data_IF_467434716763
#
_entry.id   IF_467434716763
#
_cell.length_a   1.000
_cell.length_b   1.000
_cell.length_c   1.000
_cell.angle_alpha   90.00
_cell.angle_beta   90.00
_cell.angle_gamma   90.00
#
_symmetry.space_group_name_H-M   'P 1'
#
loop_
_entity.id
_entity.type
_entity.pdbx_description
1 polymer ?
#
# COMPACT_ATOMS: atom_id res chain seq x y z
N UNK A 1 -22.30 -21.72 13.83
CA UNK A 1 -21.55 -20.77 13.50
C UNK A 1 -22.84 -19.67 13.54
N UNK A 2 -22.64 -18.38 14.26
CA UNK A 2 -24.00 -17.96 13.77
C UNK A 2 -23.36 -16.64 12.77
N UNK A 3 -23.60 -17.11 11.71
CA UNK A 3 -23.63 -15.67 10.61
C UNK A 3 -24.84 -14.99 10.58
N UNK A 4 -24.19 -13.87 11.42
CA UNK A 4 -25.21 -12.54 11.49
C UNK A 4 -24.95 -11.57 10.56
N UNK A 5 -25.92 -11.79 9.40
CA UNK A 5 -26.73 -10.83 8.52
C UNK A 5 -27.58 -9.94 9.26
N UNK A 6 -28.31 -9.41 9.00
CA UNK A 6 -29.21 -8.37 9.87
C UNK A 6 -29.97 -7.54 8.53
N UNK A 7 -30.89 -7.70 7.66
CA UNK A 7 -31.35 -6.69 6.90
C UNK A 7 -32.76 -5.69 8.06
N UNK A 8 -32.56 -4.84 8.03
CA UNK A 8 -33.48 -3.61 8.37
C UNK A 8 -34.24 -2.69 7.48
N UNK A 9 -35.35 -2.96 7.65
CA UNK A 9 -36.90 -1.96 6.74
C UNK A 9 -37.06 -1.04 8.03
N UNK A 10 -36.41 0.58 7.52
CA UNK A 10 -37.03 1.56 7.92
C UNK A 10 -37.73 2.62 6.83
N UNK A 11 -38.97 3.43 7.49
CA UNK A 11 -39.55 4.14 6.50
C UNK A 11 -38.19 5.47 6.50
N UNK A 12 -38.35 6.50 5.20
CA UNK A 12 -37.11 7.53 4.77
C UNK A 12 -38.32 8.60 5.48
N UNK A 13 -39.29 8.49 4.62
CA UNK A 13 -40.45 10.19 5.26
C UNK A 13 -41.64 9.18 5.83
N UNK A 14 -41.72 9.42 7.16
CA UNK A 14 -42.55 8.97 7.79
C UNK A 14 -43.36 10.69 7.86
N UNK A 15 -45.05 10.64 7.72
CA UNK A 15 -45.56 11.81 7.94
C UNK A 15 -45.28 11.56 9.21
N UNK A 16 -44.64 12.17 10.10
CA UNK A 16 -44.54 12.70 11.77
C UNK A 16 -44.10 14.03 11.36
N UNK A 17 -45.14 14.93 11.38
CA UNK A 17 -45.44 15.86 12.22
C UNK A 17 -44.50 16.14 13.88
N UNK A 18 -43.04 16.73 13.42
CA UNK A 18 -42.63 16.74 15.08
C UNK A 18 -41.96 15.92 15.15
N UNK A 19 -40.69 15.98 15.12
CA UNK A 19 -39.02 15.18 15.84
C UNK A 19 -39.66 13.72 15.93
N UNK A 20 -40.26 13.18 15.11
CA UNK A 20 -39.79 11.49 15.53
C UNK A 20 -38.61 10.97 15.96
N UNK A 21 -38.62 10.70 17.42
CA UNK A 21 -37.74 10.03 18.40
C UNK A 21 -37.27 8.69 17.80
N UNK A 22 -38.61 8.02 17.01
CA UNK A 22 -37.68 6.83 16.44
C UNK A 22 -36.28 6.84 15.45
N UNK A 23 -36.38 8.08 14.34
CA UNK A 23 -35.58 8.00 13.33
C UNK A 23 -34.33 8.25 13.94
N UNK A 24 -34.47 8.78 15.19
CA UNK A 24 -33.14 9.13 16.05
C UNK A 24 -32.12 7.98 16.97
N UNK A 25 -33.72 7.43 17.20
CA UNK A 25 -33.13 6.01 17.98
C UNK A 25 -32.85 5.56 17.12
N UNK A 26 -33.15 5.50 15.29
CA UNK A 26 -32.32 4.29 14.52
C UNK A 26 -31.27 5.06 14.28
N UNK A 27 -30.83 5.90 14.17
CA UNK A 27 -29.69 6.61 13.73
C UNK A 27 -28.23 6.44 14.77
N UNK A 28 -29.08 6.48 15.85
CA UNK A 28 -28.13 6.36 17.24
C UNK A 28 -27.96 5.01 17.36
N UNK A 29 -28.66 4.28 17.50
CA UNK A 29 -28.76 2.64 17.80
C UNK A 29 -27.60 2.08 16.39
N UNK A 30 -27.67 2.61 15.39
CA UNK A 30 -27.04 1.83 14.82
C UNK A 30 -25.80 3.03 14.24
N UNK A 31 -25.51 4.26 14.89
CA UNK A 31 -24.31 5.04 14.88
C UNK A 31 -24.33 5.35 13.39
N UNK A 32 -25.14 5.79 12.35
CA UNK A 32 -25.33 6.42 11.04
C UNK A 32 -24.70 7.63 11.04
N UNK A 33 -24.11 7.49 10.35
CA UNK A 33 -23.38 8.99 10.23
C UNK A 33 -24.37 10.53 9.93
N UNK A 34 -23.80 11.38 10.71
CA UNK A 34 -24.27 12.71 10.25
C UNK A 34 -24.81 13.17 9.36
N UNK A 35 -23.72 12.95 8.46
CA UNK A 35 -23.38 13.04 6.47
C UNK A 35 -24.67 13.09 6.04
N UNK A 36 -25.43 11.35 6.69
CA UNK A 36 -26.32 10.70 5.53
C UNK A 36 -27.67 11.89 6.25
N UNK A 37 -27.31 11.75 7.19
CA UNK A 37 -29.27 12.79 7.62
C UNK A 37 -28.84 14.17 7.24
N UNK A 38 -27.65 14.56 7.43
CA UNK A 38 -27.71 15.96 6.36
C UNK A 38 -27.82 16.11 4.48
N UNK A 39 -27.47 15.21 4.06
CA UNK A 39 -27.54 14.76 2.45
C UNK A 39 -28.86 14.47 2.37
N UNK A 40 -29.74 14.01 3.49
CA UNK A 40 -31.26 14.00 3.37
C UNK A 40 -32.33 14.97 3.56
N UNK A 41 -31.78 16.05 4.33
CA UNK A 41 -32.69 17.18 4.99
C UNK A 41 -32.04 18.18 3.45
N UNK A 42 -31.31 17.56 2.62
CA UNK A 42 -30.78 18.79 1.78
C UNK A 42 -31.73 18.54 0.17
N UNK A 43 -32.00 17.38 0.39
CA UNK A 43 -32.64 16.76 -0.65
C UNK A 43 -31.59 16.39 -2.16
N UNK A 44 -30.50 15.89 -1.79
CA UNK A 44 -29.30 15.67 -2.56
C UNK A 44 -29.77 14.22 -3.32
N UNK A 45 -29.79 14.71 -4.90
CA UNK A 45 -29.77 13.26 -5.95
C UNK A 45 -29.33 12.27 -5.51
N UNK A 46 -28.05 12.18 -5.83
CA UNK A 46 -26.99 10.91 -5.21
C UNK A 46 -25.57 10.93 -4.84
N UNK A 47 -25.60 10.12 -3.58
CA UNK A 47 -24.29 10.12 -2.81
C UNK A 47 -23.72 8.89 -2.51
N UNK A 48 -22.73 9.09 -2.59
CA UNK A 48 -22.13 7.89 -1.86
C UNK A 48 -20.95 8.38 -0.79
N UNK A 49 -20.86 8.00 0.30
CA UNK A 49 -20.26 8.25 1.08
C UNK A 49 -19.78 6.93 1.87
N UNK A 50 -18.56 6.78 2.51
CA UNK A 50 -17.63 5.46 3.46
C UNK A 50 -17.02 6.23 4.57
N UNK A 51 -17.43 5.21 5.69
CA UNK A 51 -16.64 6.46 7.24
C UNK A 51 -15.95 4.54 7.48
N UNK A 52 -14.87 4.96 8.04
CA UNK A 52 -14.41 3.86 9.15
C UNK A 52 -14.63 4.46 10.14
N UNK A 53 -15.31 3.61 11.26
CA UNK A 53 -15.82 3.66 12.50
C UNK A 53 -14.95 3.28 13.47
N UNK A 54 -15.11 3.37 14.80
CA UNK A 54 -14.27 2.86 16.00
C UNK A 54 -14.30 1.29 15.56
N UNK A 55 -13.06 0.19 16.50
CA UNK A 55 -13.46 -0.87 16.20
C UNK A 55 -13.37 -1.79 14.68
N UNK A 56 -13.12 -1.05 14.05
CA UNK A 56 -12.45 -1.61 12.62
C UNK A 56 -14.10 -1.53 11.64
N UNK A 57 -14.93 -1.21 12.41
CA UNK A 57 -16.55 -0.96 12.08
C UNK A 57 -16.52 -0.11 10.46
N UNK A 58 -16.73 -0.45 9.51
CA UNK A 58 -16.74 0.69 8.44
C UNK A 58 -18.66 0.50 8.16
N UNK A 59 -18.93 1.89 7.40
CA UNK A 59 -20.46 2.16 7.01
C UNK A 59 -19.96 2.77 5.87
N UNK A 60 -21.29 2.40 5.10
CA UNK A 60 -21.36 2.87 3.48
C UNK A 60 -22.52 2.89 3.67
N UNK A 61 -22.52 4.52 2.97
CA UNK A 61 -24.33 4.92 2.92
C UNK A 61 -24.71 5.52 1.35
N UNK A 62 -25.61 5.37 0.52
CA UNK A 62 -26.47 5.57 -0.57
C UNK A 62 -26.86 6.59 -0.36
N UNK A 63 -27.72 7.55 -1.66
CA UNK A 63 -28.87 8.24 -1.57
C UNK A 63 -29.14 7.74 -3.09
N UNK A 64 -30.36 7.63 -3.42
CA UNK A 64 -30.94 7.86 -4.37
C UNK A 64 -32.36 8.77 -4.69
N UNK A 65 -32.63 9.25 -5.28
CA UNK A 65 -33.45 10.48 -5.95
C UNK A 65 -34.02 9.91 -7.53
N UNK A 66 -34.98 9.98 -7.50
CA UNK A 66 -35.83 9.80 -8.83
C UNK A 66 -37.06 10.75 -8.99
N UNK A 67 -37.59 11.46 -10.01
CA UNK A 67 -38.83 11.93 -10.10
C UNK A 67 -39.55 10.90 -10.54
N UNK A 68 -41.01 10.52 -10.14
CA UNK A 68 -41.58 9.41 -10.43
C UNK A 68 -42.62 10.22 -11.82
N UNK A 69 -42.66 9.85 -12.83
CA UNK A 69 -43.84 10.68 -13.42
C UNK A 69 -45.15 10.54 -13.27
N UNK A 70 -45.99 11.64 -12.98
CA UNK A 70 -47.29 11.42 -12.86
C UNK A 70 -47.82 11.67 -14.44
N UNK A 71 -49.34 11.29 -14.64
CA UNK A 71 -50.04 11.51 -15.37
C UNK A 71 -50.85 12.70 -15.40
N UNK A 72 -50.52 13.62 -16.19
CA UNK A 72 -50.79 15.37 -15.93
C UNK A 72 -52.72 15.48 -15.51
N UNK A 73 -52.35 15.76 -13.98
CA UNK A 73 -53.18 15.97 -12.82
C UNK A 73 -53.02 17.24 -12.45
N UNK A 74 -53.76 18.47 -13.21
CA UNK A 74 -54.04 19.98 -12.97
C UNK A 74 -53.72 20.12 -11.24
N UNK A 75 -52.82 20.75 -11.08
CA UNK A 75 -52.12 21.04 -9.82
C UNK A 75 -51.64 20.36 -8.84
N UNK A 76 -51.17 18.82 -9.55
CA UNK A 76 -50.65 17.82 -8.54
C UNK A 76 -48.61 17.96 -8.69
N UNK A 77 -47.93 17.74 -7.95
CA UNK A 77 -46.45 17.95 -8.29
C UNK A 77 -45.84 16.84 -8.37
N UNK A 78 -44.90 16.69 -9.22
CA UNK A 78 -44.14 15.70 -9.38
C UNK A 78 -43.51 14.90 -8.12
N UNK A 79 -44.56 13.59 -8.47
CA UNK A 79 -43.96 12.61 -6.78
C UNK A 79 -42.39 12.43 -7.29
N UNK A 80 -41.69 12.90 -5.66
CA UNK A 80 -39.95 12.31 -6.32
C UNK A 80 -40.16 11.07 -5.18
N UNK A 81 -39.53 10.12 -5.57
CA UNK A 81 -39.37 8.90 -5.22
C UNK A 81 -37.81 8.43 -4.58
N UNK A 82 -37.74 9.17 -3.05
CA UNK A 82 -36.47 8.82 -2.00
C UNK A 82 -36.36 7.38 -1.73
N UNK A 83 -34.84 7.10 -1.77
CA UNK A 83 -34.24 5.85 -1.34
C UNK A 83 -33.17 6.18 -0.67
N UNK A 84 -32.98 5.49 0.37
CA UNK A 84 -31.87 5.35 1.48
C UNK A 84 -31.18 4.30 1.50
N UNK A 85 -29.69 3.60 1.45
CA UNK A 85 -29.37 2.61 1.61
C UNK A 85 -27.76 2.67 2.68
N UNK A 86 -27.97 2.09 4.03
CA UNK A 86 -26.99 2.19 4.73
C UNK A 86 -26.47 0.57 5.20
N UNK A 87 -24.77 0.54 4.19
CA UNK A 87 -24.38 -0.79 4.81
C UNK A 87 -23.35 -0.63 5.84
N UNK A 88 -23.37 -1.57 6.92
CA UNK A 88 -22.70 -1.45 8.25
C UNK A 88 -21.81 -3.08 8.00
N UNK A 89 -20.33 -3.45 8.33
CA UNK A 89 -20.10 -4.57 8.34
C UNK A 89 -18.51 -4.13 9.57
N UNK A 90 -18.53 -5.44 10.21
CA UNK A 90 -17.51 -5.52 11.58
C UNK A 90 -16.87 -6.71 11.36
N UNK A 91 -16.19 -6.70 11.23
CA UNK A 91 -14.77 -7.72 11.53
C UNK A 91 -14.85 -8.66 12.48
N UNK A 92 -15.41 -9.79 12.20
CA UNK A 92 -15.54 -10.97 13.52
C UNK A 92 -14.25 -11.02 14.15
N UNK A 93 -13.32 -10.68 14.70
CA UNK A 93 -11.80 -11.11 15.16
C UNK A 93 -12.50 -12.80 15.83
N UNK A 94 -11.66 -13.74 15.27
CA UNK A 94 -11.94 -14.70 15.84
C UNK A 94 -10.57 -14.65 17.06
N UNK A 95 -11.00 -15.11 18.23
CA UNK A 95 -10.28 -15.50 19.41
C UNK A 95 -9.18 -16.57 18.68
N UNK A 96 -7.73 -16.38 18.61
CA UNK A 96 -7.08 -17.72 18.57
C UNK A 96 -7.44 -19.06 19.64
N UNK A 97 -7.97 -19.72 19.77
CA UNK A 97 -8.26 -20.83 20.61
C UNK A 97 -7.91 -21.94 19.77
N UNK A 98 -5.88 -22.18 20.04
CA UNK A 98 -5.51 -23.16 20.16
C UNK A 98 -4.26 -23.08 21.36
N UNK A 99 -4.19 -23.88 21.87
CA UNK A 99 -3.48 -24.29 23.04
C UNK A 99 -2.28 -24.92 22.51
N UNK A 100 -1.83 -25.21 21.00
CA UNK A 100 -0.71 -25.97 20.55
C UNK A 100 -0.87 -24.70 19.28
N UNK A 101 -0.09 -23.55 19.43
CA UNK A 101 0.85 -23.04 17.98
C UNK A 101 1.38 -24.06 17.08
N UNK A 102 0.79 -24.06 15.54
CA UNK A 102 1.44 -24.57 14.70
C UNK A 102 2.84 -24.65 14.44
N UNK A 103 3.93 -25.17 14.40
CA UNK A 103 4.99 -24.91 13.43
C UNK A 103 5.46 -23.78 11.86
N UNK A 104 4.49 -23.77 11.75
CA UNK A 104 4.24 -22.62 10.80
C UNK A 104 3.32 -21.78 10.87
N UNK A 105 3.50 -20.14 10.01
CA UNK A 105 2.02 -19.11 10.29
C UNK A 105 1.02 -20.09 9.51
N UNK A 106 0.09 -20.47 10.25
CA UNK A 106 -1.20 -20.80 9.85
C UNK A 106 -2.08 -19.92 8.86
N UNK A 107 -2.30 -20.45 7.40
CA UNK A 107 -3.23 -19.59 6.51
C UNK A 107 -3.81 -18.45 7.49
N UNK A 108 -4.12 -16.88 6.69
CA UNK A 108 -4.34 -15.94 7.38
C UNK A 108 -6.26 -16.54 7.63
N UNK A 109 -6.18 -16.13 8.60
CA UNK A 109 -8.22 -17.20 9.19
C UNK A 109 -8.68 -16.17 7.78
N UNK A 110 -9.84 -16.72 6.96
CA UNK A 110 -10.67 -15.93 6.56
C UNK A 110 -11.29 -15.10 6.85
N UNK A 111 -11.63 -13.97 6.67
CA UNK A 111 -12.07 -12.71 7.52
C UNK A 111 -13.66 -12.14 7.41
N UNK A 112 -14.14 -13.15 8.31
CA UNK A 112 -15.88 -13.11 8.11
C UNK A 112 -16.40 -11.89 8.69
N UNK A 113 -17.28 -11.40 7.94
CA UNK A 113 -18.10 -9.78 8.63
C UNK A 113 -19.34 -10.38 9.27
N UNK A 114 -19.54 -9.50 10.60
CA UNK A 114 -21.00 -8.90 10.53
C UNK A 114 -21.49 -8.26 9.96
N UNK A 115 -22.56 -8.52 9.04
CA UNK A 115 -22.83 -7.75 8.22
C UNK A 115 -24.51 -6.99 9.02
N UNK A 116 -25.07 -5.70 8.42
CA UNK A 116 -26.13 -4.93 8.76
C UNK A 116 -26.57 -4.35 7.44
N UNK A 117 -27.39 -4.55 6.80
CA UNK A 117 -28.03 -3.82 5.80
C UNK A 117 -29.40 -2.92 6.16
N UNK A 118 -29.27 -1.51 5.93
CA UNK A 118 -30.52 -0.47 6.60
C UNK A 118 -31.35 -0.11 5.47
N UNK A 119 -32.09 -0.23 4.94
CA UNK A 119 -33.06 0.34 3.79
C UNK A 119 -33.91 1.37 3.98
N UNK A 120 -34.24 2.48 3.83
CA UNK A 120 -34.86 3.51 3.75
C UNK A 120 -35.86 3.94 2.83
N UNK A 121 -37.24 3.27 2.47
CA UNK A 121 -38.13 3.34 1.62
C UNK A 121 -37.56 2.81 0.07
N UNK A 122 -37.53 1.43 0.44
CA UNK A 122 -36.57 0.88 -0.69
C UNK A 122 -37.95 0.44 -1.88
N UNK A 123 -36.98 0.87 -2.97
CA UNK A 123 -38.63 0.42 -3.90
C UNK A 123 -39.06 -0.95 -3.84
N UNK A 124 -40.21 -1.16 -4.50
CA UNK A 124 -40.91 -2.52 -4.34
C UNK A 124 -40.24 -3.95 -5.20
N UNK A 125 -39.35 -3.42 -5.89
CA UNK A 125 -38.22 -4.07 -6.73
C UNK A 125 -37.05 -4.85 -6.11
N UNK A 126 -36.45 -3.56 -5.21
CA UNK A 126 -35.55 -4.10 -4.39
C UNK A 126 -35.64 -4.48 -2.75
N UNK A 127 -36.94 -4.69 -2.69
CA UNK A 127 -37.55 -5.59 -1.44
C UNK A 127 -37.68 -7.30 -1.97
N UNK A 128 -38.41 -7.40 -3.21
CA UNK A 128 -38.28 -8.67 -3.62
C UNK A 128 -37.10 -9.17 -4.09
N UNK A 129 -35.90 -8.36 -4.60
CA UNK A 129 -34.71 -9.40 -4.80
C UNK A 129 -33.73 -9.04 -3.09
N UNK A 130 -33.70 -8.65 -1.96
CA UNK A 130 -33.24 -8.54 -0.60
C UNK A 130 -34.06 -10.24 -0.79
N UNK A 131 -35.87 -10.23 -0.21
CA UNK A 131 -36.20 -11.18 -0.02
C UNK A 131 -35.44 -12.57 -0.32
N UNK A 132 -35.42 -12.66 -1.97
CA UNK A 132 -34.97 -13.50 -2.72
C UNK A 132 -33.92 -14.02 -2.14
N UNK A 133 -32.53 -12.76 -2.25
CA UNK A 133 -31.62 -13.15 -1.88
C UNK A 133 -31.22 -13.66 -0.36
N UNK A 134 -32.12 -13.44 0.23
CA UNK A 134 -32.15 -13.56 1.83
C UNK A 134 -32.68 -15.68 1.81
N UNK A 135 -33.53 -15.77 0.92
CA UNK A 135 -33.98 -16.69 0.64
C UNK A 135 -32.96 -17.93 0.30
N UNK A 136 -32.12 -17.56 -0.70
CA UNK A 136 -31.30 -18.15 -1.54
C UNK A 136 -29.56 -19.29 -0.36
N UNK A 137 -29.71 -20.00 -0.94
CA UNK A 137 -28.38 -20.47 -0.45
C UNK A 137 -26.87 -19.57 -0.08
N UNK A 138 -26.55 -18.62 -1.24
CA UNK A 138 -25.84 -17.69 -1.12
C UNK A 138 -25.72 -16.61 -0.50
N UNK A 139 -26.68 -16.16 0.77
CA UNK A 139 -26.91 -15.30 1.54
C UNK A 139 -25.41 -15.12 2.41
N UNK A 140 -24.92 -16.15 2.57
CA UNK A 140 -23.61 -16.72 3.44
C UNK A 140 -22.48 -15.94 2.89
N UNK A 141 -22.77 -15.59 1.44
CA UNK A 141 -21.61 -14.68 0.47
C UNK A 141 -21.80 -13.37 1.10
N UNK A 142 -22.46 -13.06 1.41
CA UNK A 142 -23.00 -11.28 2.03
C UNK A 142 -21.74 -11.30 3.43
N UNK A 143 -21.40 -12.39 4.08
CA UNK A 143 -21.24 -12.27 5.37
C UNK A 143 -19.22 -12.37 4.55
N UNK A 144 -18.58 -12.88 3.64
CA UNK A 144 -17.35 -13.08 3.15
C UNK A 144 -16.98 -11.59 2.87
N UNK A 145 -18.51 -11.13 1.42
CA UNK A 145 -18.18 -9.89 0.38
C UNK A 145 -19.88 -9.18 1.16
N UNK A 146 -19.23 -7.93 1.56
CA UNK A 146 -20.57 -7.18 2.14
C UNK A 146 -21.06 -6.48 0.86
N UNK A 147 -20.45 -6.03 0.09
CA UNK A 147 -20.26 -5.55 -1.09
C UNK A 147 -21.64 -5.67 -2.34
N UNK A 148 -21.50 -7.10 -1.84
CA UNK A 148 -22.69 -7.66 -2.83
C UNK A 148 -24.33 -7.52 -2.30
N UNK A 149 -24.30 -6.99 -1.11
CA UNK A 149 -25.68 -6.03 -0.95
C UNK A 149 -25.68 -4.59 -1.44
N UNK A 150 -24.56 -4.01 -1.90
CA UNK A 150 -24.81 -2.61 -2.72
C UNK A 150 -24.76 -2.93 -4.44
N UNK A 151 -24.44 -4.43 -4.86
CA UNK A 151 -25.01 -4.50 -5.87
C UNK A 151 -26.09 -4.91 -6.17
N UNK A 152 -26.91 -5.39 -4.95
CA UNK A 152 -28.54 -5.69 -5.05
C UNK A 152 -29.19 -4.75 -5.16
N UNK A 153 -28.70 -3.34 -4.30
CA UNK A 153 -28.60 -2.40 -4.40
C UNK A 153 -28.90 -1.12 -5.44
N UNK A 154 -27.88 -1.62 -6.11
CA UNK A 154 -27.55 -0.80 -7.47
C UNK A 154 -28.59 -0.99 -8.81
N UNK A 155 -28.19 -2.51 -9.01
CA UNK A 155 -28.99 -3.35 -9.73
C UNK A 155 -30.43 -2.70 -9.81
N UNK A 156 -31.03 -2.93 -8.06
CA UNK A 156 -32.42 -2.91 -7.84
C UNK A 156 -32.64 -0.81 -8.56
N UNK A 157 -32.22 -0.44 -8.32
CA UNK A 157 -32.30 1.20 -8.48
C UNK A 157 -32.60 1.63 -10.07
N UNK A 158 -30.86 0.67 -10.81
CA UNK A 158 -30.72 0.74 -12.20
C UNK A 158 -32.06 0.19 -13.07
N UNK A 159 -33.03 -0.99 -12.21
CA UNK A 159 -34.37 -1.64 -13.07
C UNK A 159 -35.59 -0.41 -12.67
N UNK A 160 -35.53 0.30 -11.73
CA UNK A 160 -35.88 1.17 -11.13
C UNK A 160 -36.08 2.44 -12.08
N UNK A 161 -34.97 3.02 -12.49
CA UNK A 161 -34.90 3.93 -13.17
C UNK A 161 -34.98 3.94 -14.56
N UNK A 162 -34.79 2.35 -15.16
CA UNK A 162 -34.65 2.30 -16.26
C UNK A 162 -36.92 2.11 -16.81
N UNK A 163 -37.00 1.24 -15.73
CA UNK A 163 -39.34 1.72 -15.91
C UNK A 163 -39.59 3.07 -15.70
N UNK A 164 -39.00 3.84 -15.17
CA UNK A 164 -39.30 5.33 -14.98
C UNK A 164 -39.19 5.96 -16.28
N UNK A 165 -37.85 6.32 -17.36
CA UNK A 165 -37.52 6.36 -18.10
C UNK A 165 -38.34 5.65 -19.37
N UNK A 166 -38.96 4.83 -19.14
CA UNK A 166 -39.31 4.37 -20.38
C UNK A 166 -40.90 4.90 -19.87
N UNK A 167 -41.61 4.76 -19.08
CA UNK A 167 -42.66 6.01 -19.07
C UNK A 167 -42.76 7.15 -19.26
N UNK A 168 -41.11 8.00 -19.17
CA UNK A 168 -41.20 9.45 -19.53
C UNK A 168 -41.72 9.17 -21.19
N UNK A 169 -41.17 8.33 -21.94
CA UNK A 169 -40.55 8.15 -23.08
C UNK A 169 -42.18 7.82 -23.51
N UNK A 170 -42.74 6.99 -23.02
CA UNK A 170 -44.11 6.86 -23.21
C UNK A 170 -45.11 8.18 -23.32
N UNK A 171 -45.27 8.98 -22.08
CA UNK A 171 -45.54 10.46 -22.49
C UNK A 171 -44.99 11.49 -23.15
N UNK A 172 -44.23 11.50 -23.91
CA UNK A 172 -43.54 12.10 -25.08
C UNK A 172 -43.85 11.55 -26.18
N UNK A 173 -44.34 10.68 -26.38
CA UNK A 173 -45.00 9.97 -27.58
C UNK A 173 -46.34 9.90 -27.60
N UNK A 174 -46.98 10.41 -26.53
CA UNK A 174 -48.29 10.23 -26.41
C UNK A 174 -48.59 11.58 -26.78
N UNK A 175 -47.85 13.08 -26.36
CA UNK A 175 -47.72 14.26 -26.60
C UNK A 175 -47.51 14.54 -28.40
N UNK A 176 -45.99 13.78 -28.55
CA UNK A 176 -45.95 13.53 -29.75
C UNK A 176 -46.88 13.27 -31.09
N UNK A 177 -47.44 12.14 -30.48
CA UNK A 177 -48.70 11.63 -31.59
C UNK A 177 -50.16 12.80 -31.82
N UNK A 178 -50.08 13.99 -30.22
CA UNK A 178 -51.49 14.31 -30.47
C UNK A 178 -51.17 15.77 -31.18
N UNK A 179 -49.68 16.16 -31.02
CA UNK A 179 -49.16 17.29 -32.05
C UNK A 179 -49.53 17.10 -33.49
N UNK A 180 -49.02 15.65 -34.09
CA UNK A 180 -49.35 15.22 -35.45
C UNK A 180 -51.31 15.06 -35.74
N UNK A 181 -51.48 14.79 -34.78
CA UNK A 181 -52.75 14.51 -35.30
C UNK A 181 -53.82 16.15 -35.56
N UNK A 182 -53.44 17.06 -34.59
CA UNK A 182 -53.96 18.29 -34.59
C UNK A 182 -53.05 18.69 -35.84
N UNK A 183 -52.02 19.01 -36.17
CA UNK A 183 -51.32 19.58 -37.19
C UNK A 183 -51.84 19.28 -38.66
N UNK A 184 -52.48 17.38 -38.63
CA UNK A 184 -53.02 17.05 -39.90
C UNK A 184 -54.61 17.90 -39.88
N UNK A 185 -55.37 17.98 -38.63
CA UNK A 185 -56.24 18.95 -38.75
C UNK A 185 -56.58 20.36 -39.45
N UNK A 186 -55.07 21.36 -38.66
CA UNK A 186 -54.69 22.23 -39.18
C UNK A 186 -55.05 22.71 -41.10
N UNK A 187 -54.68 21.41 -41.86
CA UNK A 187 -54.78 21.19 -43.73
C UNK A 187 -56.34 21.42 -43.73
N UNK A 188 -57.52 21.07 -43.01
CA UNK A 188 -58.44 21.46 -43.70
C UNK A 188 -59.94 21.93 -43.15
N UNK A 189 -59.09 22.99 -42.20
CA UNK A 189 -60.54 24.02 -41.40
C UNK A 189 -59.66 24.92 -40.63
N UNK A 190 -60.94 26.14 -40.47
CA UNK A 190 -60.30 27.64 -39.75
C UNK A 190 -59.29 27.74 -38.74
N UNK A 191 -58.66 28.75 -38.54
CA UNK A 191 -57.21 29.13 -37.89
C UNK A 191 -58.03 28.66 -36.29
N UNK A 192 -58.88 28.82 -35.81
CA UNK A 192 -59.41 28.93 -34.01
C UNK A 192 -58.82 27.61 -34.01
N UNK A 193 -59.00 25.86 -34.69
CA UNK A 193 -58.53 25.52 -33.50
C UNK A 193 -56.79 24.95 -33.30
N UNK A 194 -56.04 26.34 -33.91
CA UNK A 194 -54.57 26.47 -33.68
C UNK A 194 -54.37 26.80 -32.11
N UNK A 195 -54.98 27.56 -31.21
CA UNK A 195 -54.98 28.04 -30.38
C UNK A 195 -54.99 26.90 -28.77
N UNK A 196 -55.50 26.28 -28.79
CA UNK A 196 -55.66 24.95 -27.25
C UNK A 196 -54.72 24.31 -27.84
N UNK A 197 -53.47 24.71 -28.32
CA UNK A 197 -52.19 23.78 -27.80
C UNK A 197 -52.00 23.46 -26.33
N UNK A 198 -52.08 22.39 -25.98
CA UNK A 198 -51.86 21.94 -24.09
C UNK A 198 -50.10 21.92 -24.02
N UNK A 199 -49.77 23.49 -24.10
CA UNK A 199 -47.85 23.81 -23.90
C UNK A 199 -47.66 23.33 -22.54
N UNK A 200 -48.62 23.31 -21.31
CA UNK A 200 -48.41 22.74 -19.95
C UNK A 200 -48.31 21.06 -20.19
N UNK A 201 -48.95 20.26 -21.17
CA UNK A 201 -48.45 19.15 -20.79
C UNK A 201 -47.09 18.58 -21.53
N UNK A 202 -46.50 19.71 -22.62
CA UNK A 202 -45.55 19.41 -23.27
C UNK A 202 -44.18 19.96 -22.52
N UNK A 203 -44.55 20.99 -21.70
CA UNK A 203 -43.79 21.71 -20.75
C UNK A 203 -43.31 20.72 -20.14
N UNK A 204 -44.63 20.17 -19.05
CA UNK A 204 -43.81 19.03 -17.86
C UNK A 204 -43.56 18.00 -18.59
N UNK A 205 -43.81 17.13 -19.88
CA UNK A 205 -43.03 16.04 -20.50
C UNK A 205 -41.77 16.73 -20.42
N UNK A 206 -41.13 17.65 -21.04
CA UNK A 206 -39.82 18.11 -20.90
C UNK A 206 -39.40 18.34 -19.93
N UNK A 207 -39.89 18.35 -18.82
CA UNK A 207 -39.41 19.10 -17.06
C UNK A 207 -38.89 17.68 -16.63
N UNK A 208 -39.81 16.21 -16.93
CA UNK A 208 -39.39 15.23 -16.41
C UNK A 208 -38.63 14.73 -17.30
N UNK A 209 -37.99 14.69 -18.38
CA UNK A 209 -37.45 14.31 -19.31
C UNK A 209 -35.97 14.84 -18.71
N UNK A 210 -35.96 16.15 -18.27
CA UNK A 210 -34.73 16.83 -17.77
C UNK A 210 -34.28 15.98 -16.38
N UNK A 211 -35.23 16.14 -15.36
CA UNK A 211 -35.33 15.62 -13.95
C UNK A 211 -34.82 14.31 -14.33
N UNK A 212 -35.08 13.50 -15.22
CA UNK A 212 -34.78 12.06 -15.58
C UNK A 212 -32.87 12.13 -15.44
N UNK A 213 -32.67 12.83 -17.16
CA UNK A 213 -31.47 13.05 -17.25
C UNK A 213 -30.48 13.51 -16.26
N UNK A 214 -31.09 14.63 -15.51
CA UNK A 214 -30.27 14.84 -14.06
C UNK A 214 -30.16 13.71 -13.28
N UNK A 215 -31.16 13.24 -12.52
CA UNK A 215 -31.19 11.75 -11.69
C UNK A 215 -30.35 10.68 -12.45
N UNK A 216 -30.19 10.43 -13.66
CA UNK A 216 -29.59 9.21 -14.01
C UNK A 216 -27.53 9.85 -14.33
N UNK A 217 -27.73 10.83 -14.75
CA UNK A 217 -25.94 11.58 -14.34
C UNK A 217 -25.45 11.62 -12.95
N UNK A 218 -25.94 12.00 -12.23
CA UNK A 218 -26.26 11.67 -10.61
C UNK A 218 -26.05 10.27 -9.93
N UNK A 219 -26.72 9.25 -10.70
CA UNK A 219 -26.49 7.84 -10.45
C UNK A 219 -25.49 7.24 -11.12
N UNK A 220 -24.87 7.87 -12.32
CA UNK A 220 -23.42 7.60 -12.70
C UNK A 220 -22.56 7.73 -11.86
N UNK A 221 -22.21 9.17 -11.78
CA UNK A 221 -21.44 9.51 -10.80
C UNK A 221 -21.48 9.27 -9.26
N UNK A 222 -22.49 8.53 -8.71
CA UNK A 222 -22.56 7.53 -7.45
C UNK A 222 -21.68 6.48 -7.64
N UNK A 223 -21.52 5.72 -9.13
CA UNK A 223 -21.15 4.53 -9.42
C UNK A 223 -19.56 5.26 -9.42
N UNK A 224 -19.24 6.01 -10.11
CA UNK A 224 -17.68 6.30 -10.46
C UNK A 224 -16.70 6.86 -8.79
N UNK A 225 -18.14 7.00 -8.35
CA UNK A 225 -17.25 7.40 -7.06
C UNK A 225 -16.69 6.13 -6.02
N UNK A 226 -18.14 5.18 -6.20
CA UNK A 226 -18.05 3.75 -5.40
C UNK A 226 -17.08 2.85 -6.18
N UNK A 227 -16.48 3.35 -7.25
CA UNK A 227 -15.35 2.62 -8.04
C UNK A 227 -13.93 3.64 -7.42
N UNK A 228 -13.86 4.66 -7.40
CA UNK A 228 -12.60 5.60 -7.18
C UNK A 228 -12.34 5.54 -5.57
N UNK A 229 -13.29 4.90 -4.61
CA UNK A 229 -12.95 4.94 -3.51
C UNK A 229 -12.22 3.36 -3.57
N UNK A 230 -12.47 2.28 -4.02
CA UNK A 230 -12.48 0.87 -4.28
C UNK A 230 -10.61 1.19 -4.98
N UNK A 231 -9.91 1.91 -6.09
CA UNK A 231 -8.98 2.28 -6.33
C UNK A 231 -8.32 3.11 -5.75
N UNK A 232 -8.34 3.64 -4.85
CA UNK A 232 -7.94 4.31 -3.54
C UNK A 232 -7.27 3.41 -2.65
N UNK A 233 -7.92 2.61 -2.18
CA UNK A 233 -7.32 1.90 -0.81
C UNK A 233 -6.42 0.71 -1.56
N UNK A 234 -6.42 -0.23 -3.06
CA UNK A 234 -4.85 -0.66 -4.16
C UNK A 234 -4.37 0.40 -4.15
N UNK A 235 -4.35 1.66 -4.60
CA UNK A 235 -3.55 2.24 -4.73
C UNK A 235 -2.71 2.75 -3.49
N UNK A 236 -2.91 2.99 -2.33
CA UNK A 236 -1.76 2.60 -0.76
C UNK A 236 -1.10 1.64 -0.80
N UNK A 237 -2.16 0.45 -0.82
CA UNK A 237 -1.32 -0.79 -0.98
C UNK A 237 -0.11 -1.16 -2.05
N UNK A 238 -0.36 -0.70 -3.13
CA UNK A 238 0.40 -0.49 -4.42
C UNK A 238 1.86 0.24 -3.42
N UNK A 239 1.79 1.61 -3.29
CA UNK A 239 2.60 2.20 -2.23
C UNK A 239 3.83 1.83 -1.10
N UNK A 240 2.73 0.81 -0.54
CA UNK A 240 3.66 0.29 1.08
C UNK A 240 4.26 -1.25 -0.18
N UNK A 241 3.64 -1.97 -0.94
CA UNK A 241 4.58 -2.82 -1.74
C UNK A 241 5.91 -2.00 -2.34
N UNK A 242 5.51 -0.98 -3.30
CA UNK A 242 6.70 -0.15 -3.71
C UNK A 242 7.82 0.10 -2.47
N UNK A 243 7.37 0.70 -1.22
CA UNK A 243 8.46 1.21 -0.38
C UNK A 243 9.00 -0.26 0.08
N UNK A 244 8.23 -1.24 0.67
CA UNK A 244 9.05 -2.91 1.18
C UNK A 244 10.27 -3.37 0.03
N UNK A 245 9.71 -2.89 -1.44
CA UNK A 245 10.92 -3.25 -2.50
C UNK A 245 11.75 -2.73 -2.49
N UNK A 246 11.89 -1.02 -2.59
CA UNK A 246 12.75 -0.06 -2.10
C UNK A 246 13.87 -0.55 -0.76
N UNK A 247 12.98 -0.73 0.41
CA UNK A 247 14.10 -1.55 1.23
C UNK A 247 14.78 -2.74 1.26
N UNK A 248 13.80 -3.70 0.58
CA UNK A 248 14.46 -4.79 0.54
C UNK A 248 15.75 -4.20 -0.26
N UNK A 249 15.66 -3.78 -1.63
CA UNK A 249 17.17 -3.33 -2.40
C UNK A 249 18.17 -2.73 -1.62
N UNK A 250 17.75 -2.00 -0.77
CA UNK A 250 18.65 -0.84 0.05
C UNK A 250 19.29 -2.21 1.01
N UNK A 251 18.63 -3.00 1.61
CA UNK A 251 19.37 -4.49 2.51
C UNK A 251 19.99 -5.01 2.08
N UNK A 252 19.91 -5.57 0.63
CA UNK A 252 20.84 -6.31 -0.08
C UNK A 252 21.92 -5.51 -0.85
N UNK A 253 21.88 -4.23 -0.78
CA UNK A 253 22.87 -3.33 -0.78
C UNK A 253 23.93 -3.48 0.19
N UNK A 254 22.95 -3.09 1.47
CA UNK A 254 24.36 -3.08 2.97
C UNK A 254 24.96 -4.48 3.06
N UNK A 255 23.96 -5.46 2.73
CA UNK A 255 24.55 -6.91 3.34
C UNK A 255 25.88 -7.40 1.92
N UNK A 256 25.76 -6.94 0.62
CA UNK A 256 26.96 -6.98 0.05
C UNK A 256 27.80 -6.05 0.60
N UNK A 257 28.16 -4.43 0.84
CA UNK A 257 28.89 -3.89 1.29
C UNK A 257 29.51 -4.54 2.75
N UNK A 258 28.58 -4.90 3.62
CA UNK A 258 29.24 -5.86 5.12
C UNK A 258 30.03 -7.30 4.21
N UNK A 259 29.92 -7.82 3.22
CA UNK A 259 30.44 -9.00 2.99
C UNK A 259 31.79 -8.86 2.14
N UNK A 260 31.29 -7.92 1.92
CA UNK A 260 32.81 -7.35 0.68
C UNK A 260 33.89 -6.68 1.95
N UNK A 261 33.01 -5.97 3.28
CA UNK A 261 34.44 -5.53 3.73
C UNK A 261 34.71 -6.41 5.05
N UNK A 262 33.79 -7.29 5.18
CA UNK A 262 34.61 -8.82 5.97
C UNK A 262 35.39 -9.88 4.94
N UNK A 263 35.22 -9.57 3.89
CA UNK A 263 35.95 -10.45 2.42
C UNK A 263 37.46 -9.69 2.36
N UNK A 264 37.17 -8.38 2.94
CA UNK A 264 39.37 -7.20 3.06
C UNK A 264 39.52 -7.88 3.67
N UNK A 265 38.84 -7.38 5.05
CA UNK A 265 39.62 -7.84 6.34
C UNK A 265 39.93 -9.20 6.61
N UNK A 266 39.68 -10.67 6.11
CA UNK A 266 40.15 -11.84 5.86
C UNK A 266 41.04 -11.50 4.81
N UNK A 267 41.07 -11.02 3.86
CA UNK A 267 42.44 -10.63 3.08
C UNK A 267 43.52 -9.66 3.53
N UNK A 268 42.83 -8.81 4.45
CA UNK A 268 44.50 -8.19 4.92
C UNK A 268 44.52 -9.29 5.68
N UNK A 269 44.09 -9.81 6.75
CA UNK A 269 44.96 -11.01 7.36
C UNK A 269 45.84 -12.35 6.31
N UNK A 270 44.78 -12.68 5.67
CA UNK A 270 45.88 -13.42 4.84
C UNK A 270 47.26 -12.52 4.13
N UNK A 271 47.47 -11.17 3.42
CA UNK A 271 48.35 -10.83 3.59
C UNK A 271 49.88 -10.51 4.94
N UNK A 272 48.98 -10.60 5.69
CA UNK A 272 50.12 -10.04 6.86
C UNK A 272 50.84 -11.64 7.19
N UNK A 273 49.89 -12.58 6.76
CA UNK A 273 50.39 -14.12 6.06
C UNK A 273 51.11 -14.48 5.68
N UNK A 274 51.10 -14.12 4.10
CA UNK A 274 52.06 -14.11 2.93
C UNK A 274 52.94 -13.43 3.33
N UNK A 275 53.11 -11.66 3.62
CA UNK A 275 54.18 -11.04 4.26
C UNK A 275 55.24 -11.75 4.92
N UNK A 276 54.72 -12.71 5.99
CA UNK A 276 55.79 -13.21 7.04
C UNK A 276 56.20 -14.61 6.54
N UNK A 277 55.62 -14.77 5.40
CA UNK A 277 56.22 -15.98 4.71
C UNK A 277 57.38 -15.90 3.79
N UNK A 278 56.87 -14.67 3.11
CA UNK A 278 58.22 -14.28 2.16
C UNK A 278 59.39 -13.49 3.35
N UNK A 279 59.08 -12.90 4.08
CA UNK A 279 60.28 -12.80 5.33
C UNK A 279 61.37 -13.70 5.31
N UNK A 280 60.83 -14.95 6.35
CA UNK A 280 60.97 -16.47 6.37
C UNK A 280 61.72 -17.21 5.50
N UNK A 281 61.15 -16.51 4.43
CA UNK A 281 61.97 -17.52 2.70
C UNK A 281 63.15 -17.00 2.76
N UNK A 282 63.40 -15.43 2.69
CA UNK A 282 63.98 -14.42 2.41
C UNK A 282 65.08 -14.13 3.04
N UNK A 283 65.34 -14.48 4.44
CA UNK A 283 66.14 -15.11 5.15
C UNK A 283 66.69 -16.15 5.43
N UNK A 284 65.96 -17.31 5.15
CA UNK A 284 66.46 -18.76 5.31
C UNK A 284 67.19 -19.34 4.31
N UNK A 285 66.09 -18.66 3.36
CA UNK A 285 67.00 -19.48 1.58
C UNK A 285 68.16 -19.06 1.42
N UNK A 286 68.97 -18.17 1.65
CA UNK A 286 70.63 -17.74 1.80
C UNK A 286 71.12 -18.22 2.69
N UNK A 287 70.72 -18.26 3.84
CA UNK A 287 71.47 -18.73 4.84
C UNK A 287 71.57 -20.02 4.99
N UNK A 288 70.63 -20.95 4.37
CA UNK A 288 70.65 -22.38 4.05
C UNK A 288 71.46 -22.74 3.07
N UNK A 289 71.62 -21.89 2.25
CA UNK A 289 72.66 -22.17 0.89
C UNK A 289 73.86 -21.95 1.28
N UNK A 290 74.21 -20.79 2.52
CA UNK A 290 75.83 -20.77 3.08
C UNK A 290 76.00 -21.66 3.75
N UNK A 291 75.29 -22.10 4.68
CA UNK A 291 75.14 -23.55 5.38
C UNK A 291 75.60 -24.75 4.66
N UNK A 292 75.13 -24.92 3.63
CA UNK A 292 75.12 -26.05 2.69
C UNK A 292 76.66 -26.67 2.17
N UNK A 293 77.36 -24.83 1.80
CA UNK A 293 78.34 -25.08 1.14
C UNK A 293 79.36 -25.50 2.07
N UNK A 294 79.41 -24.31 3.29
CA UNK A 294 80.31 -24.56 4.03
C UNK A 294 80.23 -25.93 4.66
N UNK A 295 79.07 -26.64 5.51
CA UNK A 295 79.11 -27.40 6.31
C UNK A 295 79.77 -28.73 6.28
N UNK A 296 79.85 -29.05 4.89
CA UNK A 296 80.49 -30.28 4.89
C UNK A 296 82.09 -30.20 4.78
N UNK A 297 82.67 -29.16 4.86
CA UNK A 297 84.15 -28.88 4.72
C UNK A 297 84.52 -28.39 6.33
N UNK A 298 83.73 -28.53 7.07
CA UNK A 298 84.00 -27.65 8.65
C UNK A 298 83.71 -29.06 9.80
N UNK A 299 83.36 -30.29 9.09
CA UNK A 299 83.11 -31.62 9.94
C UNK A 299 84.11 -32.36 9.11
N UNK A 300 84.99 -33.26 10.02
CA UNK A 300 86.26 -34.31 9.41
C UNK A 300 85.89 -35.04 10.53
N UNK A 301 85.59 -36.32 9.96
CA UNK A 301 85.69 -37.26 11.31
C UNK A 301 87.30 -37.36 11.59
N UNK A 302 87.35 -37.42 13.32
CA UNK A 302 88.86 -37.47 13.76
C UNK A 302 89.66 -39.49 13.56
N UNK A 303 90.48 -39.38 13.49
CA UNK A 303 91.03 -40.42 13.32
C UNK A 303 90.28 -41.46 14.20
N UNK A 304 90.42 -41.59 15.24
CA UNK A 304 89.38 -42.82 16.25
C UNK A 304 87.90 -42.67 15.89
N UNK A 305 87.41 -42.32 14.63
CA UNK A 305 86.30 -42.89 14.37
C UNK A 305 84.83 -42.93 15.45
N UNK A 306 85.10 -41.94 16.56
CA UNK A 306 84.61 -41.67 17.52
C UNK A 306 83.90 -40.49 17.87
N UNK A 307 84.49 -39.18 17.18
CA UNK A 307 84.22 -37.99 17.27
C UNK A 307 84.15 -37.29 16.12
N UNK A 308 83.47 -36.30 16.18
CA UNK A 308 83.15 -35.40 14.58
C UNK A 308 83.83 -34.17 15.46
N UNK A 309 84.87 -33.85 14.59
CA UNK A 309 85.93 -32.80 14.90
C UNK A 309 85.45 -31.48 14.19
N UNK A 310 85.31 -30.52 14.74
CA UNK A 310 84.54 -29.05 14.45
C UNK A 310 85.65 -28.27 13.93
N UNK A 311 86.15 -28.00 12.62
CA UNK A 311 87.29 -26.87 12.58
C UNK A 311 87.12 -25.41 13.40
N UNK A 312 88.01 -24.91 13.81
CA UNK A 312 88.66 -23.89 14.18
C UNK A 312 88.09 -22.35 13.64
N UNK A 313 87.74 -22.88 12.22
CA UNK A 313 87.17 -21.63 11.44
C UNK A 313 86.08 -21.78 11.25
N UNK A 314 85.10 -22.48 12.10
CA UNK A 314 83.50 -22.52 12.28
C UNK A 314 83.05 -20.74 12.39
N UNK A 315 83.47 -19.90 12.95
CA UNK A 315 83.34 -18.52 12.53
C UNK A 315 82.77 -17.79 11.38
N UNK A 316 83.56 -18.37 10.15
CA UNK A 316 83.81 -17.84 8.81
C UNK A 316 82.16 -17.94 8.60
N UNK A 317 81.98 -19.52 9.02
CA UNK A 317 80.10 -19.48 8.76
C UNK A 317 79.16 -17.99 8.77
N UNK A 318 79.56 -17.58 9.96
CA UNK A 318 78.35 -17.06 10.57
C UNK A 318 79.35 -14.97 9.72
N UNK A 319 80.52 -15.17 9.69
CA UNK A 319 80.38 -13.73 9.12
C UNK A 319 80.38 -13.74 7.76
N UNK A 320 79.81 -14.89 7.16
CA UNK A 320 80.08 -14.61 5.63
C UNK A 320 78.19 -14.84 5.57
N UNK A 321 77.63 -15.72 6.23
CA UNK A 321 75.92 -15.61 6.35
C UNK A 321 75.37 -14.26 6.92
N UNK A 322 75.66 -13.56 7.83
CA UNK A 322 75.04 -12.38 8.05
C UNK A 322 74.88 -11.66 7.92
N UNK A 323 76.08 -10.85 6.67
CA UNK A 323 76.12 -9.86 6.08
C UNK A 323 75.55 -10.36 4.61
N UNK A 324 75.28 -11.17 3.99
CA UNK A 324 74.40 -11.73 2.92
C UNK A 324 73.17 -11.23 3.21
N UNK A 325 72.81 -11.80 4.39
CA UNK A 325 71.17 -11.79 4.92
C UNK A 325 70.72 -10.57 4.88
N UNK A 326 71.68 -9.73 5.42
CA UNK A 326 71.16 -8.31 5.78
C UNK A 326 71.23 -7.26 4.70
N UNK A 327 72.41 -7.68 3.39
CA UNK A 327 72.24 -7.31 2.24
C UNK A 327 71.15 -7.65 1.20
N UNK A 328 70.63 -8.71 1.51
CA UNK A 328 68.96 -9.41 0.71
C UNK A 328 67.95 -8.46 0.87
N UNK A 329 67.92 -8.49 2.62
CA UNK A 329 66.65 -7.69 3.57
C UNK A 329 67.26 -6.35 3.29
N UNK A 330 67.85 -5.59 3.53
CA UNK A 330 68.28 -4.12 2.79
C UNK A 330 67.51 -3.68 1.05
N UNK A 331 68.24 -4.07 0.26
CA UNK A 331 67.58 -4.59 -0.71
C UNK A 331 66.34 -4.57 -0.64
N UNK A 332 65.61 -5.38 -0.17
CA UNK A 332 64.07 -5.62 -0.02
C UNK A 332 63.16 -3.96 0.45
N UNK A 333 64.34 -4.19 1.75
CA UNK A 333 63.35 -2.85 2.24
C UNK A 333 63.42 -1.77 1.46
N UNK A 334 64.57 -1.31 0.86
CA UNK A 334 64.68 -0.40 -0.06
C UNK A 334 63.73 -0.15 -1.14
N UNK A 335 63.49 -1.59 -2.42
CA UNK A 335 62.64 -1.83 -2.78
C UNK A 335 61.15 -1.30 -2.49
N UNK A 336 60.85 -2.27 -1.12
CA UNK A 336 59.35 -1.93 -0.78
C UNK A 336 59.01 -0.59 -0.43
N UNK A 337 60.14 0.05 0.35
CA UNK A 337 59.94 1.71 0.76
C UNK A 337 59.59 2.73 -0.65
N UNK A 338 59.85 2.10 -2.61
CA UNK A 338 59.65 2.87 -3.51
C UNK A 338 58.71 2.35 -3.74
N UNK A 339 57.41 1.62 -3.74
CA UNK A 339 56.33 1.15 -4.06
C UNK A 339 55.25 1.59 -2.68
N UNK A 340 55.00 2.48 -2.31
CA UNK A 340 53.67 2.90 -1.71
C UNK A 340 52.68 2.45 -2.02
N UNK A 341 51.57 0.93 -1.84
CA UNK A 341 50.81 0.61 -2.01
C UNK A 341 49.94 1.70 -2.09
N UNK A 342 49.66 2.16 -3.45
CA UNK A 342 48.84 3.45 -3.88
C UNK A 342 46.84 3.07 -3.70
N UNK A 343 46.83 3.35 -2.13
CA UNK A 343 45.19 2.73 -2.41
C UNK A 343 44.40 3.70 -3.24
N UNK A 344 43.53 3.18 -4.22
CA UNK A 344 42.83 3.79 -4.65
C UNK A 344 42.01 4.59 -3.97
N UNK A 345 41.98 6.16 -4.20
CA UNK A 345 41.08 6.82 -3.43
C UNK A 345 40.06 6.69 -3.04
N UNK A 346 39.26 6.80 -1.87
CA UNK A 346 37.91 6.27 -1.68
C UNK A 346 37.17 7.11 -2.58
N UNK A 347 35.90 6.07 -3.08
CA UNK A 347 35.28 6.80 -3.65
C UNK A 347 34.68 8.02 -2.98
N UNK A 348 34.66 9.03 -4.04
CA UNK A 348 33.53 10.13 -3.31
C UNK A 348 32.21 10.07 -3.48
N UNK A 349 31.26 9.26 -2.63
CA UNK A 349 29.85 8.87 -2.61
C UNK A 349 29.53 10.28 -3.09
N UNK A 350 28.79 10.07 -3.83
CA UNK A 350 28.13 11.65 -4.42
C UNK A 350 26.73 11.68 -3.37
N UNK A 351 27.02 12.06 -2.32
CA UNK A 351 25.53 12.69 -1.44
C UNK A 351 25.06 12.80 -1.79
N UNK A 352 23.69 12.80 -1.51
CA UNK A 352 22.54 12.84 -2.41
C UNK A 352 21.92 14.29 -2.11
N UNK A 353 21.36 15.00 -3.54
CA UNK A 353 21.55 16.90 -3.43
C UNK A 353 20.57 16.81 -2.08
N UNK A 354 19.83 15.92 -1.62
CA UNK A 354 18.86 16.56 -0.15
C UNK A 354 20.24 16.24 1.19
N UNK A 355 21.19 16.19 1.30
CA UNK A 355 21.77 16.65 2.29
C UNK A 355 22.34 17.60 2.96
N UNK A 356 21.97 17.95 4.09
CA UNK A 356 22.44 19.15 4.73
C UNK A 356 23.89 19.28 4.78
N UNK A 357 24.62 20.47 4.08
CA UNK A 357 26.33 19.81 3.80
C UNK A 357 26.57 20.87 5.60
N UNK A 358 25.71 21.74 6.45
CA UNK A 358 25.90 22.05 7.44
C UNK A 358 26.44 20.62 8.71
N UNK A 359 25.27 20.12 8.33
CA UNK A 359 26.06 18.48 9.66
C UNK A 359 26.78 17.67 8.97
N UNK A 360 27.16 17.58 7.89
CA UNK A 360 28.89 16.92 7.43
C UNK A 360 29.94 17.57 8.17
N UNK A 361 30.04 19.06 7.97
CA UNK A 361 30.94 19.66 8.62
C UNK A 361 30.99 19.77 10.06
N UNK A 362 29.79 19.66 10.98
CA UNK A 362 30.07 19.78 12.41
C UNK A 362 30.08 18.04 12.73
N UNK A 363 29.89 17.70 12.19
CA UNK A 363 30.17 15.86 12.54
C UNK A 363 32.05 15.65 12.28
N UNK A 364 32.99 16.40 11.48
CA UNK A 364 34.10 16.22 11.25
C UNK A 364 34.97 16.58 11.59
N UNK A 365 34.41 18.09 12.42
CA UNK A 365 34.98 18.97 13.60
C UNK A 365 34.89 18.10 15.11
N UNK A 366 33.60 17.56 15.41
CA UNK A 366 33.70 17.01 16.29
C UNK A 366 34.86 15.61 16.45
N UNK A 367 34.83 14.98 15.11
CA UNK A 367 35.62 13.83 15.46
C UNK A 367 37.36 13.90 15.47
N UNK A 368 37.31 15.29 15.23
CA UNK A 368 38.95 15.75 15.39
C UNK A 368 39.08 16.50 16.48
N UNK A 369 38.09 16.10 17.70
CA UNK A 369 38.52 16.96 18.72
C UNK A 369 38.72 15.95 20.08
N UNK A 370 38.42 14.96 20.34
CA UNK A 370 37.99 14.21 21.26
C UNK A 370 38.02 12.44 21.04
N UNK A 371 39.19 11.75 21.49
CA UNK A 371 39.66 10.66 21.22
C UNK A 371 38.25 9.62 22.26
N UNK A 372 36.94 10.02 22.10
CA UNK A 372 36.50 9.15 22.59
C UNK A 372 34.86 9.01 21.90
N UNK A 373 34.59 9.61 20.37
CA UNK A 373 33.52 9.96 20.24
C UNK A 373 32.83 9.19 19.12
N UNK A 374 33.14 7.64 19.11
CA UNK A 374 32.16 6.66 18.25
C UNK A 374 31.15 6.48 18.86
N UNK A 375 30.86 6.19 20.19
CA UNK A 375 29.65 5.59 20.88
C UNK A 375 28.86 7.03 20.70
N UNK A 376 29.31 8.24 21.05
CA UNK A 376 28.19 9.16 21.06
C UNK A 376 27.80 9.54 19.65
N UNK A 377 28.53 9.51 18.77
CA UNK A 377 28.18 9.78 17.25
C UNK A 377 26.49 8.36 16.75
N UNK A 378 26.96 7.38 17.48
CA UNK A 378 26.14 6.25 17.47
C UNK A 378 25.13 6.99 17.97
N UNK A 379 25.03 7.25 19.52
CA UNK A 379 23.34 7.62 20.18
C UNK A 379 22.76 8.90 19.52
N UNK A 380 23.35 9.93 18.80
CA UNK A 380 22.50 10.77 18.40
C UNK A 380 21.85 10.39 17.09
N UNK A 381 22.63 9.27 16.17
CA UNK A 381 22.21 8.88 14.81
C UNK A 381 20.88 8.24 15.13
N UNK A 382 20.88 7.79 16.13
CA UNK A 382 19.31 6.99 16.54
C UNK A 382 18.65 7.07 16.93
N UNK A 383 18.90 9.03 17.86
CA UNK A 383 17.51 9.89 18.06
C UNK A 383 17.01 10.87 16.97
N UNK A 384 17.88 11.19 15.88
CA UNK A 384 17.47 11.49 14.63
C UNK A 384 16.05 10.54 13.77
N UNK A 385 16.87 9.18 13.93
CA UNK A 385 15.74 8.09 13.15
C UNK A 385 14.04 8.02 13.87
N UNK A 386 14.43 8.47 15.23
CA UNK A 386 13.50 8.82 15.83
C UNK A 386 12.10 9.63 15.63
N UNK A 387 12.85 10.68 14.84
CA UNK A 387 12.03 11.97 14.62
C UNK A 387 11.27 11.85 13.03
N UNK A 388 11.22 10.60 12.01
CA UNK A 388 11.04 10.55 11.19
C UNK A 388 10.27 9.49 10.91
N UNK A 389 9.68 9.38 12.00
CA UNK A 389 8.43 8.48 11.76
C UNK A 389 7.25 9.19 11.96
#
# INVERSE_FOLDING_TARGET
>A
MAVSAIAVIAPLDGAFSEGSADYEAVTSLYDIPDEFVWERERGVTHVYGRRLGGAGRETLWMHFLAVVPAADIPGRQPNWQKWGFVLIWIPKTEKPQTDNPPPYPAAAPEKTYTVAAIVFEPPVETLQRLISFGQSANWTDAAVDPFVLVDIALASWYHRVDDVAWRVTHLVREDEVDIFRRTGMLRSTDDAAVTDLDLHRIHTSAKNAIFMEEALRAAIRLVDLAVSDHESLFHSTRLRILSCQARIKNTVDLAFHINMAHDSAVNLEHSRSVRLMSILGLVFIPFSAVTSVFGTQFFSPADDGRHMQVSADFWMLWTTALPLTLVILAVWCATERREPLKWPAPARFPLPRWWPEAAARKGMAAARGSGGGMLAAATELRNLGSQIV
#
